data_IF_793894696248
#
_entry.id   IF_793894696248
#
_cell.length_a   1.000
_cell.length_b   1.000
_cell.length_c   1.000
_cell.angle_alpha   90.00
_cell.angle_beta   90.00
_cell.angle_gamma   90.00
#
_symmetry.space_group_name_H-M   'P 1'
#
loop_
_entity.id
_entity.type
_entity.pdbx_description
1 polymer ?
#
# COMPACT_ATOMS: atom_id res chain seq x y z
N UNK A 1 -14.90 -2.37 14.10
CA UNK A 1 -13.15 -2.81 13.54
C UNK A 1 -12.33 -4.15 12.87
N UNK A 2 -12.29 -3.59 11.67
CA UNK A 2 -11.40 -5.58 11.34
C UNK A 2 -9.85 -4.92 11.85
N UNK A 3 -9.45 -6.01 12.55
CA UNK A 3 -8.15 -5.39 12.84
C UNK A 3 -7.20 -6.28 11.59
N UNK A 4 -7.27 -5.91 10.53
CA UNK A 4 -6.49 -6.89 9.86
C UNK A 4 -5.84 -4.96 8.75
N UNK A 5 -5.44 -4.40 9.36
CA UNK A 5 -5.28 -2.72 9.14
C UNK A 5 -3.94 -2.75 9.78
N UNK A 6 -2.65 -3.31 9.40
CA UNK A 6 -1.15 -3.63 10.53
C UNK A 6 -0.21 -3.67 10.01
N UNK A 7 0.66 -4.39 10.69
CA UNK A 7 1.86 -4.68 10.30
C UNK A 7 1.96 -6.12 9.82
N UNK A 8 2.68 -6.39 8.77
CA UNK A 8 2.70 -7.60 8.24
C UNK A 8 4.53 -8.09 8.29
N UNK A 9 4.53 -9.31 8.63
CA UNK A 9 5.93 -9.97 8.50
C UNK A 9 6.36 -10.19 7.03
N UNK A 10 7.01 -9.50 6.79
CA UNK A 10 7.65 -9.19 5.59
C UNK A 10 8.15 -10.81 4.87
N UNK A 11 8.12 -11.55 5.77
CA UNK A 11 8.86 -13.43 4.85
C UNK A 11 7.89 -14.09 4.92
N UNK A 12 6.25 -13.26 5.22
CA UNK A 12 5.07 -14.21 5.35
C UNK A 12 4.23 -13.48 4.22
N UNK A 13 4.67 -12.72 3.28
CA UNK A 13 3.64 -12.06 2.83
C UNK A 13 4.47 -12.24 0.86
N UNK A 14 3.36 -12.22 0.36
CA UNK A 14 3.41 -12.16 -1.24
C UNK A 14 2.65 -10.98 -1.78
N UNK A 15 3.66 -10.20 -2.23
CA UNK A 15 3.28 -8.78 -3.25
C UNK A 15 3.73 -8.57 -4.65
N UNK A 16 2.92 -8.27 -5.73
CA UNK A 16 3.17 -8.22 -6.95
C UNK A 16 2.71 -6.60 -7.38
N UNK A 17 3.13 -6.29 -8.01
CA UNK A 17 3.01 -4.77 -8.72
C UNK A 17 2.88 -5.16 -10.39
N UNK A 18 1.78 -5.00 -10.83
CA UNK A 18 2.27 -5.50 -12.47
C UNK A 18 2.67 -6.67 -13.43
N UNK A 19 2.34 -7.49 -11.99
CA UNK A 19 3.51 -9.07 -12.17
C UNK A 19 4.38 -9.32 -11.74
N UNK A 20 5.02 -7.83 -11.38
CA UNK A 20 6.36 -7.88 -10.73
C UNK A 20 6.54 -8.57 -9.49
N UNK A 21 6.68 -9.70 -9.26
CA UNK A 21 6.97 -10.37 -7.63
C UNK A 21 8.33 -9.22 -6.62
N UNK A 22 7.52 -8.29 -6.24
CA UNK A 22 8.30 -7.50 -5.18
C UNK A 22 9.05 -8.28 -3.69
N UNK A 23 10.27 -8.50 -3.78
CA UNK A 23 11.03 -9.20 -2.70
C UNK A 23 12.25 -8.09 -1.76
N UNK A 24 12.88 -8.85 -1.01
CA UNK A 24 14.40 -7.83 -0.65
C UNK A 24 13.50 -6.73 0.23
N UNK A 25 12.58 -6.97 1.41
CA UNK A 25 12.26 -6.04 2.35
C UNK A 25 13.13 -5.67 3.31
N UNK A 26 13.10 -5.01 3.91
CA UNK A 26 14.17 -4.50 5.11
C UNK A 26 13.08 -4.00 6.42
N UNK A 27 12.30 -5.32 6.82
CA UNK A 27 11.68 -4.99 7.55
C UNK A 27 10.54 -4.90 7.59
N UNK A 28 9.32 -4.81 8.00
CA UNK A 28 8.08 -5.45 8.24
C UNK A 28 7.21 -4.32 7.22
N UNK A 29 6.17 -4.91 6.28
CA UNK A 29 5.43 -4.10 5.25
C UNK A 29 3.97 -3.72 6.59
N UNK A 30 3.82 -2.51 6.20
CA UNK A 30 2.50 -1.65 7.05
C UNK A 30 1.64 -1.15 5.60
N UNK A 31 -0.02 -1.91 5.98
CA UNK A 31 -0.88 -1.34 5.54
C UNK A 31 -1.94 -0.63 6.41
N UNK A 32 -2.80 0.25 5.91
CA UNK A 32 -3.56 1.67 6.55
C UNK A 32 -4.20 1.46 5.67
N UNK A 33 -5.93 1.75 6.43
CA UNK A 33 -7.25 1.67 5.32
C UNK A 33 -7.18 3.68 5.36
N UNK A 34 -7.70 4.41 4.07
CA UNK A 34 -7.34 5.49 3.57
C UNK A 34 -8.99 6.10 4.19
N UNK A 35 -9.18 6.89 5.71
CA UNK A 35 -10.60 7.77 6.22
C UNK A 35 -11.09 6.73 6.22
N UNK A 36 -12.65 7.37 7.34
CA UNK A 36 -13.43 6.42 8.68
C UNK A 36 -14.34 5.86 7.16
N UNK A 37 -15.03 4.83 7.52
CA UNK A 37 -16.36 4.35 6.74
C UNK A 37 -17.28 5.15 7.16
N UNK A 38 -17.46 6.28 7.66
CA UNK A 38 -18.62 6.61 8.66
C UNK A 38 -18.21 8.07 8.70
N UNK A 39 -18.59 9.04 8.18
CA UNK A 39 -18.52 10.42 8.49
C UNK A 39 -20.22 10.66 8.77
N UNK A 40 -20.11 11.10 10.03
CA UNK A 40 -20.97 11.85 10.93
C UNK A 40 -21.46 13.43 11.24
N UNK A 41 -22.14 13.99 10.84
CA UNK A 41 -22.26 15.39 11.06
C UNK A 41 -23.83 15.17 12.12
N UNK A 42 -23.60 16.13 13.54
CA UNK A 42 -24.39 16.32 13.98
C UNK A 42 -24.56 17.95 13.13
N UNK A 43 -25.93 17.92 13.26
CA UNK A 43 -26.94 19.50 12.54
C UNK A 43 -27.31 20.22 13.89
N UNK A 44 -27.41 21.78 13.82
CA UNK A 44 -27.63 22.06 15.03
C UNK A 44 -28.96 22.43 15.51
N UNK A 45 -29.93 20.77 15.29
CA UNK A 45 -30.78 20.88 15.78
C UNK A 45 -31.19 19.21 16.52
N UNK A 46 -29.61 19.04 17.10
CA UNK A 46 -29.41 17.49 17.52
C UNK A 46 -29.46 16.23 16.75
N UNK A 47 -30.09 16.49 15.48
CA UNK A 47 -29.88 15.10 14.16
C UNK A 47 -28.42 14.73 13.97
N UNK A 48 -28.73 13.54 14.04
CA UNK A 48 -27.12 12.95 13.83
C UNK A 48 -27.39 12.56 12.20
N UNK A 49 -26.91 12.96 11.49
CA UNK A 49 -26.61 12.24 9.98
C UNK A 49 -25.49 11.43 10.05
N UNK A 50 -25.83 10.20 9.17
CA UNK A 50 -24.52 9.14 9.28
C UNK A 50 -24.79 8.82 7.68
N UNK A 51 -23.35 9.41 6.90
CA UNK A 51 -23.29 8.67 5.51
C UNK A 51 -22.11 7.90 5.55
N UNK A 52 -22.64 6.80 5.05
CA UNK A 52 -21.71 5.55 4.89
C UNK A 52 -20.79 5.67 3.70
N UNK A 53 -19.68 5.93 3.87
CA UNK A 53 -18.44 6.31 2.63
C UNK A 53 -17.70 4.70 2.75
N UNK A 54 -17.76 4.36 1.54
CA UNK A 54 -17.74 3.00 1.30
C UNK A 54 -16.10 3.18 0.79
N UNK A 55 -14.85 3.70 1.47
CA UNK A 55 -13.69 3.78 0.56
C UNK A 55 -12.80 2.51 1.29
N UNK A 56 -11.79 2.28 -0.66
CA UNK A 56 -11.39 1.29 -0.65
C UNK A 56 -9.88 1.55 -0.66
N UNK A 57 -9.54 1.99 -0.53
CA UNK A 57 -8.50 3.06 -0.84
C UNK A 57 -7.37 2.66 0.78
N UNK A 58 -6.06 2.08 0.64
CA UNK A 58 -5.24 1.88 1.47
C UNK A 58 -3.66 2.62 0.72
N UNK A 59 -2.98 2.71 2.33
CA UNK A 59 -1.77 3.31 1.82
C UNK A 59 -0.95 2.05 2.20
N UNK A 60 0.10 1.31 1.59
CA UNK A 60 0.95 0.04 1.74
C UNK A 60 2.31 0.76 1.41
N UNK A 61 3.00 0.74 2.89
CA UNK A 61 4.63 1.05 3.08
C UNK A 61 5.48 -0.07 3.34
N UNK A 62 6.18 0.15 2.22
CA UNK A 62 7.13 -1.16 2.00
C UNK A 62 8.79 -0.83 2.46
N UNK A 63 9.00 -1.23 3.17
CA UNK A 63 10.50 -1.11 3.90
C UNK A 63 11.88 -2.08 2.44
N UNK A 64 12.23 -1.20 1.88
CA UNK A 64 13.16 -1.74 1.03
C UNK A 64 14.93 -1.48 1.09
N UNK A 65 15.81 -2.76 1.12
CA UNK A 65 17.20 -2.52 1.09
C UNK A 65 17.34 -1.38 0.03
N UNK A 66 17.99 -0.55 -0.01
CA UNK A 66 18.69 0.63 -0.75
C UNK A 66 18.93 -0.12 -2.14
N UNK A 67 19.84 -0.90 -1.69
CA UNK A 67 20.84 -1.76 -3.42
C UNK A 67 19.84 -2.61 -4.03
N UNK A 68 18.51 -2.67 -3.49
CA UNK A 68 17.52 -3.47 -3.78
C UNK A 68 17.32 -3.47 -5.49
N UNK A 69 17.19 -4.64 -6.16
CA UNK A 69 16.92 -4.05 -7.80
C UNK A 69 15.19 -4.12 -7.75
N UNK A 70 14.22 -4.40 -7.31
CA UNK A 70 12.95 -3.84 -6.90
C UNK A 70 12.80 -2.42 -6.92
N UNK A 71 13.59 -1.73 -6.26
CA UNK A 71 13.55 -0.30 -6.26
C UNK A 71 13.78 0.17 -7.95
N UNK A 72 14.67 -0.24 -8.78
CA UNK A 72 14.63 0.33 -10.29
C UNK A 72 13.17 0.03 -10.90
N UNK A 73 12.96 -1.64 -10.95
CA UNK A 73 11.76 -1.85 -11.21
C UNK A 73 10.72 -0.79 -10.86
N UNK A 74 10.19 -0.34 -10.09
CA UNK A 74 9.30 0.22 -9.34
C UNK A 74 9.81 1.66 -10.14
N UNK A 75 10.80 2.76 -10.06
CA UNK A 75 11.29 3.74 -10.25
C UNK A 75 11.12 3.96 -12.08
N UNK A 76 11.09 2.62 -12.66
CA UNK A 76 10.38 2.62 -14.07
C UNK A 76 9.30 2.49 -14.51
N UNK A 77 8.47 1.85 -13.40
CA UNK A 77 6.98 2.18 -13.26
C UNK A 77 6.60 3.36 -12.85
N UNK A 78 6.94 4.26 -11.98
CA UNK A 78 7.09 5.87 -11.46
C UNK A 78 7.27 6.80 -13.00
N UNK A 79 8.52 6.32 -13.42
CA UNK A 79 8.48 7.29 -15.17
C UNK A 79 7.53 6.90 -15.75
N UNK A 80 7.36 6.10 -15.46
CA UNK A 80 6.78 5.18 -17.17
C UNK A 80 5.24 5.72 -16.58
N UNK A 81 4.21 6.07 -15.35
CA UNK A 81 3.42 6.72 -15.13
C UNK A 81 3.56 8.17 -15.33
N UNK A 82 4.51 9.23 -15.12
CA UNK A 82 4.30 10.48 -15.27
C UNK A 82 4.55 10.87 -16.59
N UNK A 83 5.61 10.30 -17.38
CA UNK A 83 5.73 10.26 -18.65
C UNK A 83 4.22 10.00 -19.68
N UNK A 84 3.93 8.75 -19.12
CA UNK A 84 2.84 7.84 -20.53
C UNK A 84 1.79 7.81 -19.90
N UNK A 85 1.28 7.97 -18.38
CA UNK A 85 0.34 8.38 -17.95
C UNK A 85 -0.26 6.90 -18.19
N UNK A 86 0.45 5.98 -17.69
CA UNK A 86 0.67 4.32 -17.73
C UNK A 86 -0.22 3.50 -16.75
N UNK A 87 -0.47 4.60 -15.39
CA UNK A 87 -1.20 4.17 -14.42
C UNK A 87 -2.24 4.37 -14.25
N UNK A 88 -3.29 3.70 -13.63
CA UNK A 88 -2.77 2.65 -12.41
C UNK A 88 -2.46 1.45 -12.65
N UNK A 89 -1.70 0.46 -11.80
CA UNK A 89 -0.89 -0.44 -12.39
C UNK A 89 -1.68 -1.61 -11.25
N UNK A 90 -1.45 -2.90 -11.56
CA UNK A 90 -2.18 -4.53 -11.28
C UNK A 90 -1.51 -4.35 -9.94
N UNK A 91 -2.19 -4.46 -8.77
CA UNK A 91 -1.70 -5.09 -7.33
C UNK A 91 -2.40 -6.44 -6.38
N UNK A 92 -1.62 -6.92 -5.97
CA UNK A 92 -1.99 -7.95 -4.97
C UNK A 92 -0.69 -8.10 -4.19
N UNK A 93 -1.32 -8.16 -2.79
CA UNK A 93 -0.66 -8.95 -1.89
C UNK A 93 -1.52 -9.94 -1.02
N UNK A 94 -1.09 -10.35 -0.73
CA UNK A 94 -1.67 -11.97 -0.22
C UNK A 94 -0.89 -12.32 1.41
N UNK A 95 -1.57 -12.17 2.50
CA UNK A 95 -0.61 -12.88 3.80
C UNK A 95 -0.72 -13.84 3.66
N UNK A 96 0.66 -14.73 4.37
CA UNK A 96 0.25 -16.12 3.84
C UNK A 96 0.33 -16.65 5.17
N UNK A 97 0.00 -16.22 6.51
CA UNK A 97 0.02 -16.32 8.07
C UNK A 97 -1.50 -16.19 8.18
N UNK A 98 -2.28 -15.18 7.42
CA UNK A 98 -3.33 -14.96 7.82
C UNK A 98 -4.71 -15.16 6.43
N UNK A 99 -5.90 -14.65 6.60
CA UNK A 99 -7.02 -14.45 5.85
C UNK A 99 -6.74 -13.49 5.04
N UNK A 100 -5.89 -11.99 5.18
CA UNK A 100 -5.56 -11.02 4.09
C UNK A 100 -5.44 -10.75 2.88
N UNK A 101 -6.07 -10.58 1.54
CA UNK A 101 -5.48 -10.41 0.87
C UNK A 101 -6.18 -9.05 0.12
N UNK A 102 -5.42 -8.65 -0.42
CA UNK A 102 -5.64 -7.31 -1.40
C UNK A 102 -5.56 -7.77 -2.79
N UNK A 103 -6.26 -7.74 -3.57
CA UNK A 103 -6.93 -7.41 -5.04
C UNK A 103 -7.10 -6.02 -5.41
N UNK A 104 -6.73 -5.04 -6.34
CA UNK A 104 -6.74 -4.21 -6.82
C UNK A 104 -5.53 -3.34 -7.68
N UNK A 105 -5.35 -2.03 -7.53
CA UNK A 105 -5.27 -1.21 -8.27
C UNK A 105 -3.77 0.12 -7.41
N UNK A 106 -2.80 -0.31 -7.87
CA UNK A 106 -1.97 0.80 -6.88
C UNK A 106 -1.44 2.08 -7.68
N UNK A 107 -0.70 2.74 -7.69
CA UNK A 107 0.25 3.99 -8.26
C UNK A 107 1.43 4.41 -6.85
N UNK A 108 2.17 5.01 -7.30
CA UNK A 108 3.29 4.75 -6.23
C UNK A 108 3.40 6.39 -5.76
N UNK A 109 3.20 6.65 -4.87
CA UNK A 109 3.11 7.88 -4.16
C UNK A 109 4.47 8.78 -3.75
N UNK A 110 5.55 7.82 -3.68
CA UNK A 110 6.28 7.90 -3.05
C UNK A 110 7.84 7.01 -2.83
N UNK A 111 8.83 7.34 -3.44
CA UNK A 111 9.87 6.09 -3.97
C UNK A 111 10.82 6.05 -2.61
N UNK A 112 10.21 7.55 -1.44
CA UNK A 112 11.08 7.67 -0.32
C UNK A 112 12.73 8.43 -0.93
N UNK A 113 13.62 8.95 -0.06
CA UNK A 113 14.45 9.60 -0.16
C UNK A 113 15.93 8.30 -0.06
N UNK A 114 16.77 8.90 -1.08
CA UNK A 114 18.12 7.80 -1.20
C UNK A 114 18.79 8.48 -0.32
N UNK A 115 19.56 7.58 0.75
CA UNK A 115 20.36 8.67 1.22
C UNK A 115 21.94 7.41 1.47
N UNK A 116 23.29 7.91 0.65
CA UNK A 116 24.36 7.77 0.49
C UNK A 116 24.78 7.55 1.81
N UNK A 117 25.06 6.31 2.14
CA UNK A 117 25.73 6.57 3.86
C UNK A 117 26.73 5.37 4.12
N UNK A 118 27.85 5.36 5.15
CA UNK A 118 28.17 3.80 5.07
C UNK A 118 27.90 3.03 5.60
N UNK A 119 26.60 2.87 6.00
CA UNK A 119 25.23 2.27 6.41
C UNK A 119 24.52 1.66 5.80
N UNK A 120 23.73 0.26 5.44
CA UNK A 120 22.40 0.01 5.02
C UNK A 120 21.17 0.92 5.26
N UNK A 121 21.01 1.40 4.93
CA UNK A 121 19.73 2.16 5.37
C UNK A 121 18.35 2.10 4.16
N UNK A 122 17.42 1.58 5.31
CA UNK A 122 15.49 1.37 4.89
C UNK A 122 15.47 2.72 3.76
N UNK A 123 14.96 2.10 2.68
CA UNK A 123 14.06 3.01 1.55
C UNK A 123 12.93 2.35 1.90
N UNK A 124 12.28 3.64 2.11
CA UNK A 124 10.79 2.92 2.01
C UNK A 124 9.58 3.52 1.10
N UNK A 125 9.03 3.16 0.27
CA UNK A 125 8.02 3.07 -0.63
C UNK A 125 7.07 3.29 -0.09
N UNK A 126 6.05 4.11 -0.60
CA UNK A 126 4.89 4.51 -0.15
C UNK A 126 4.27 3.92 -1.50
N UNK A 127 3.13 3.16 -1.72
CA UNK A 127 1.87 2.72 -2.38
C UNK A 127 0.85 2.99 -2.15
N UNK A 128 0.01 3.82 -3.13
CA UNK A 128 -1.36 4.02 -2.94
C UNK A 128 -2.01 3.13 -3.36
N UNK A 129 -3.25 2.21 -3.00
CA UNK A 129 -4.00 1.01 -3.05
C UNK A 129 -5.21 1.06 -3.11
N UNK A 130 -5.76 0.88 -4.27
CA UNK A 130 -7.63 1.10 -4.46
C UNK A 130 -8.01 -0.91 -4.46
N UNK A 131 -8.37 -1.12 -3.39
CA UNK A 131 -8.33 -2.47 -3.22
C UNK A 131 -9.37 -2.86 -4.20
N UNK A 132 -9.83 -3.56 -4.89
CA UNK A 132 -11.13 -3.63 -5.39
C UNK A 132 -11.73 -5.24 -5.15
N UNK A 133 -11.52 -6.13 -4.42
CA UNK A 133 -11.46 -7.03 -3.95
C UNK A 133 -10.53 -7.33 -2.60
N UNK A 134 -11.40 -7.10 -1.62
CA UNK A 134 -10.15 -7.02 -0.46
C UNK A 134 -11.28 -8.44 0.44
N UNK A 135 -10.50 -9.39 0.75
CA UNK A 135 -10.68 -10.46 1.66
C UNK A 135 -9.83 -9.94 3.25
N UNK A 136 -10.77 -10.53 3.97
CA UNK A 136 -11.30 -10.03 5.75
C UNK A 136 -11.38 -11.39 6.37
N UNK A 137 -11.06 -12.22 6.45
CA UNK A 137 -11.63 -13.44 6.87
C UNK A 137 -12.06 -13.14 8.50
#
# INVERSE_FOLDING_TARGET
>A
MSNLVGTYDHTLVNMAVEGIELSDFLGDITITKEGDEWEVTEGSNGCIERSRMVRKLYTVTVPFMQTSPQLAKLEALRIADEETKAGPYLFSFVDLNGPFSILGQCWIHSMGSATRGRAAAARTVTLRVKGEAVFEG
#
